data_IF_228090734065
#
_entry.id   IF_228090734065
#
_cell.length_a   1.000
_cell.length_b   1.000
_cell.length_c   1.000
_cell.angle_alpha   90.00
_cell.angle_beta   90.00
_cell.angle_gamma   90.00
#
_symmetry.space_group_name_H-M   'P 1'
#
loop_
_entity.id
_entity.type
_entity.pdbx_description
1 polymer ?
#
# COMPACT_ATOMS: atom_id res chain seq x y z
N UNK A 1 -22.27 -4.07 -7.07
CA UNK A 1 -21.42 -4.41 -5.53
C UNK A 1 -19.74 -3.84 -5.75
N UNK A 2 -19.94 -2.05 -5.82
CA UNK A 2 -18.51 -2.08 -7.05
C UNK A 2 -17.43 -2.16 -5.48
N UNK A 3 -16.45 -2.89 -5.69
CA UNK A 3 -15.21 -3.29 -4.62
C UNK A 3 -14.86 -1.96 -4.66
N UNK A 4 -14.80 -1.26 -3.23
CA UNK A 4 -14.53 0.54 -3.11
C UNK A 4 -12.60 -0.40 -2.98
N UNK A 5 -11.65 0.27 -3.99
CA UNK A 5 -10.78 -0.31 -4.16
C UNK A 5 -10.26 0.39 -2.62
N UNK A 6 -9.25 -0.55 -2.15
CA UNK A 6 -8.46 -0.80 -1.04
C UNK A 6 -6.87 -0.34 -1.05
N UNK A 7 -6.72 1.08 -1.49
CA UNK A 7 -5.35 1.08 -2.08
C UNK A 7 -4.16 0.75 -1.00
N UNK A 8 -4.83 0.93 0.19
CA UNK A 8 -4.06 0.88 1.63
C UNK A 8 -3.86 -0.46 1.79
N UNK A 9 -4.72 -1.44 1.62
CA UNK A 9 -4.84 -2.52 2.07
C UNK A 9 -4.15 -3.43 0.82
N UNK A 10 -4.14 -3.16 -0.57
CA UNK A 10 -3.52 -3.50 -1.56
C UNK A 10 -2.61 -3.40 -1.67
N UNK A 11 -1.74 -1.84 -1.06
CA UNK A 11 -0.42 -1.74 -0.87
C UNK A 11 0.29 -2.50 0.69
N UNK A 12 -0.50 -2.65 1.66
CA UNK A 12 0.13 -3.56 2.59
C UNK A 12 0.33 -4.77 2.39
N UNK A 13 -0.72 -5.47 1.44
CA UNK A 13 -0.62 -6.76 1.00
C UNK A 13 0.49 -7.41 0.48
N UNK A 14 0.93 -6.32 -0.79
CA UNK A 14 1.87 -6.80 -1.79
C UNK A 14 2.87 -6.63 -1.23
N UNK A 15 3.21 -5.69 0.08
CA UNK A 15 4.71 -5.31 0.49
C UNK A 15 4.76 -6.22 1.57
N UNK A 16 3.93 -7.10 2.27
CA UNK A 16 4.06 -7.83 2.96
C UNK A 16 4.50 -9.29 2.37
N UNK A 17 3.95 -9.50 0.98
CA UNK A 17 4.37 -10.90 0.51
C UNK A 17 6.08 -11.12 -0.18
N UNK A 18 6.27 -9.87 0.15
CA UNK A 18 8.08 -9.73 -0.48
C UNK A 18 8.75 -9.88 0.97
N UNK A 19 8.43 -9.50 1.71
CA UNK A 19 9.63 -9.35 3.81
C UNK A 19 9.58 -10.93 3.51
N UNK A 20 10.44 -11.81 4.05
CA UNK A 20 10.60 -13.20 3.92
C UNK A 20 10.79 -13.07 5.81
N UNK A 21 10.08 -14.10 6.50
CA UNK A 21 10.31 -14.23 7.95
C UNK A 21 12.16 -14.27 8.49
N UNK A 22 12.96 -15.08 7.62
CA UNK A 22 13.82 -14.46 8.13
C UNK A 22 14.59 -13.41 8.13
N UNK A 23 14.53 -12.42 6.88
CA UNK A 23 14.48 -10.87 7.06
C UNK A 23 14.47 -9.76 7.88
N UNK A 24 13.72 -10.91 9.15
CA UNK A 24 12.96 -10.32 10.73
C UNK A 24 13.60 -10.99 11.23
N UNK A 25 14.18 -11.68 11.57
CA UNK A 25 14.73 -13.13 12.31
C UNK A 25 14.14 -13.74 13.17
N UNK A 26 12.69 -14.16 11.98
CA UNK A 26 11.43 -15.18 12.05
C UNK A 26 12.44 -16.51 11.66
N UNK A 27 12.57 -18.16 12.19
CA UNK A 27 11.94 -18.86 11.82
C UNK A 27 11.36 -19.57 11.38
N UNK A 28 11.12 -20.31 9.73
CA UNK A 28 9.75 -20.15 9.16
C UNK A 28 9.32 -21.69 9.72
N UNK A 29 8.00 -21.52 9.89
CA UNK A 29 7.73 -23.16 10.35
C UNK A 29 7.70 -23.98 9.09
N UNK A 30 7.30 -25.51 9.43
CA UNK A 30 7.60 -26.27 8.75
C UNK A 30 6.45 -26.78 8.27
N UNK A 31 5.27 -25.80 7.72
CA UNK A 31 3.98 -25.97 7.02
C UNK A 31 3.62 -24.81 6.73
N UNK A 32 4.75 -23.86 5.97
CA UNK A 32 4.51 -22.77 5.25
C UNK A 32 3.74 -22.79 4.24
N UNK A 33 2.18 -21.65 3.99
CA UNK A 33 1.52 -21.86 3.14
C UNK A 33 1.65 -20.43 2.07
N UNK A 34 2.58 -19.50 2.74
CA UNK A 34 2.64 -18.09 1.82
C UNK A 34 4.12 -17.88 1.82
N UNK A 35 4.81 -17.70 1.16
CA UNK A 35 6.37 -17.32 1.21
C UNK A 35 6.62 -16.14 2.02
N UNK A 36 5.99 -15.06 1.66
CA UNK A 36 6.31 -13.68 2.71
C UNK A 36 5.62 -14.11 4.01
N UNK A 37 5.69 -12.86 5.02
CA UNK A 37 4.69 -12.74 5.95
C UNK A 37 3.38 -12.49 6.37
N UNK A 38 3.17 -13.70 7.68
CA UNK A 38 1.99 -13.91 7.91
C UNK A 38 1.17 -12.49 8.02
N UNK A 39 -0.15 -12.32 8.11
CA UNK A 39 -0.92 -11.43 8.80
C UNK A 39 -0.33 -11.36 10.45
N UNK A 40 -0.24 -12.06 11.21
CA UNK A 40 -0.14 -12.45 12.53
C UNK A 40 1.28 -11.92 12.99
N UNK A 41 1.91 -12.57 12.05
CA UNK A 41 4.01 -12.13 11.84
C UNK A 41 3.89 -10.71 12.28
N UNK A 42 3.18 -10.34 11.06
CA UNK A 42 3.48 -8.57 10.98
C UNK A 42 2.60 -8.06 11.78
N UNK A 43 1.04 -8.13 12.01
CA UNK A 43 0.94 -7.66 13.40
C UNK A 43 1.74 -7.97 14.78
N UNK A 44 2.66 -8.90 14.94
CA UNK A 44 3.48 -8.91 16.22
C UNK A 44 4.34 -7.87 15.68
N UNK A 45 4.95 -8.04 14.63
CA UNK A 45 6.61 -7.23 14.38
C UNK A 45 6.09 -5.37 14.46
N UNK A 46 5.03 -5.22 13.93
CA UNK A 46 4.24 -3.86 14.57
C UNK A 46 3.39 -3.69 15.58
N UNK A 47 3.23 -4.45 16.61
CA UNK A 47 2.85 -4.08 18.17
C UNK A 47 1.81 -3.82 17.56
N UNK A 48 0.42 -4.53 16.43
CA UNK A 48 -1.05 -4.24 16.84
C UNK A 48 -1.45 -5.75 16.95
N UNK A 49 -2.88 -5.70 16.86
CA UNK A 49 -3.68 -6.85 16.83
C UNK A 49 -3.70 -7.17 15.33
N UNK A 50 -3.89 -8.45 14.73
CA UNK A 50 -3.45 -8.91 13.71
C UNK A 50 -5.08 -8.79 13.18
N UNK A 51 -6.05 -8.88 13.93
CA UNK A 51 -7.17 -8.39 13.46
C UNK A 51 -7.77 -6.68 13.07
N UNK A 52 -6.98 -5.65 13.84
CA UNK A 52 -6.52 -4.30 13.06
C UNK A 52 -5.97 -4.59 12.10
N UNK A 53 -4.65 -5.32 11.58
CA UNK A 53 -4.12 -5.72 10.24
C UNK A 53 -5.22 -5.80 8.88
N UNK A 54 -5.84 -7.07 9.61
CA UNK A 54 -7.05 -7.51 8.65
C UNK A 54 -7.97 -6.56 8.20
N UNK A 55 -8.31 -5.62 9.55
CA UNK A 55 -9.24 -4.00 9.10
C UNK A 55 -8.55 -3.28 8.41
N UNK A 56 -7.35 -2.96 7.79
CA UNK A 56 -6.73 -2.53 7.29
C UNK A 56 -6.81 -3.42 5.88
N UNK A 57 -6.19 -4.48 5.32
CA UNK A 57 -5.79 -5.31 4.21
C UNK A 57 -7.45 -5.05 3.70
N UNK A 58 -8.52 -4.81 4.28
CA UNK A 58 -10.08 -5.52 3.49
C UNK A 58 -10.26 -4.26 3.60
N UNK A 59 -10.02 -3.20 4.02
CA UNK A 59 -10.48 -1.70 3.62
C UNK A 59 -11.68 -1.45 4.78
N UNK A 60 -11.92 -2.21 5.84
CA UNK A 60 -12.80 -1.86 7.24
C UNK A 60 -12.44 -0.56 7.98
N UNK A 61 -10.84 -0.57 7.44
CA UNK A 61 -10.21 0.83 8.69
C UNK A 61 -9.79 1.59 7.52
N UNK A 62 -9.00 2.38 7.23
CA UNK A 62 -8.66 3.31 6.24
C UNK A 62 -7.62 4.24 6.85
N UNK A 63 -8.13 4.72 8.05
CA UNK A 63 -6.94 5.85 8.93
C UNK A 63 -6.24 5.49 10.15
N UNK A 64 -5.56 4.98 9.71
CA UNK A 64 -4.31 4.09 10.35
C UNK A 64 -3.98 5.54 11.10
N UNK A 65 -3.09 5.68 12.73
CA UNK A 65 -2.55 6.79 13.29
C UNK A 65 -1.09 6.65 12.47
N UNK A 66 -0.50 7.95 12.62
CA UNK A 66 0.77 7.82 12.04
C UNK A 66 1.60 6.99 12.77
N UNK A 67 1.72 6.70 13.98
CA UNK A 67 2.41 6.00 14.59
C UNK A 67 2.20 4.12 14.32
N UNK A 68 0.61 4.30 13.96
CA UNK A 68 1.01 2.91 13.45
C UNK A 68 1.19 2.45 11.83
N UNK A 69 1.24 3.83 10.97
CA UNK A 69 1.86 3.79 9.96
C UNK A 69 3.21 3.67 9.91
N UNK A 70 4.27 3.73 10.91
CA UNK A 70 6.04 3.71 11.07
C UNK A 70 6.28 2.61 11.83
N UNK A 71 4.77 2.22 12.77
CA UNK A 71 5.68 0.61 12.78
C UNK A 71 5.15 -0.01 11.78
N UNK A 72 4.55 -0.12 11.06
CA UNK A 72 4.11 -1.05 9.65
C UNK A 72 5.09 -0.74 8.67
N UNK A 73 5.69 0.55 8.60
CA UNK A 73 6.49 0.86 7.90
C UNK A 73 7.88 -0.03 8.16
N UNK A 74 8.52 -0.14 9.68
CA UNK A 74 9.59 -0.91 10.27
C UNK A 74 9.38 -2.14 9.67
N UNK A 75 8.12 -2.53 10.28
CA UNK A 75 8.43 -4.00 10.36
C UNK A 75 8.45 -4.78 8.84
N UNK A 76 7.82 -3.51 7.94
CA UNK A 76 8.03 -4.12 6.58
C UNK A 76 9.00 -4.14 6.03
N UNK A 77 10.21 -3.15 6.43
CA UNK A 77 11.17 -2.75 6.51
C UNK A 77 11.20 -1.78 4.97
N UNK A 78 10.51 -1.34 4.98
CA UNK A 78 10.76 -0.23 3.91
C UNK A 78 11.28 0.72 3.96
N UNK A 79 11.72 1.05 2.57
CA UNK A 79 12.80 2.44 1.88
C UNK A 79 11.88 3.76 1.89
N UNK A 80 13.01 4.99 2.00
CA UNK A 80 12.29 6.26 2.60
C UNK A 80 10.87 6.49 1.26
N UNK A 81 10.99 5.84 0.11
CA UNK A 81 10.14 6.39 -0.98
C UNK A 81 8.38 5.47 -0.64
N UNK A 82 9.20 4.44 -0.56
CA UNK A 82 8.12 2.99 0.16
C UNK A 82 7.08 3.41 1.37
N UNK A 83 7.71 3.79 2.52
CA UNK A 83 7.39 4.87 3.70
C UNK A 83 6.38 5.85 3.22
N UNK A 84 6.93 6.77 2.99
CA UNK A 84 6.08 8.47 2.11
C UNK A 84 5.01 7.91 1.79
N UNK A 85 4.88 6.97 0.34
CA UNK A 85 3.72 6.07 -0.44
C UNK A 85 2.73 5.58 0.62
N UNK A 86 3.11 5.07 1.61
CA UNK A 86 2.41 4.24 2.89
C UNK A 86 1.58 5.55 3.39
N UNK A 87 2.64 6.58 3.92
CA UNK A 87 1.72 7.55 4.86
C UNK A 87 0.56 8.03 3.92
N UNK A 88 0.96 8.47 2.52
CA UNK A 88 0.05 8.79 1.61
C UNK A 88 -1.17 8.21 1.79
N UNK A 89 -0.98 6.70 1.69
CA UNK A 89 -2.49 6.39 1.59
C UNK A 89 -2.90 5.93 2.80
N UNK A 90 -1.98 6.03 4.02
CA UNK A 90 -3.11 5.88 5.27
C UNK A 90 -3.33 6.76 5.76
N UNK A 91 -3.24 8.21 5.27
CA UNK A 91 -3.37 9.55 5.31
C UNK A 91 -3.83 10.41 4.23
N UNK A 92 -5.00 9.95 2.91
CA UNK A 92 -5.37 10.61 2.45
C UNK A 92 -5.78 11.87 2.40
N UNK A 93 -4.67 12.36 1.97
CA UNK A 93 -5.23 14.38 1.75
C UNK A 93 -6.13 14.38 0.93
N UNK A 94 -7.32 14.27 1.08
CA UNK A 94 -8.46 14.58 0.02
C UNK A 94 -8.08 16.19 -0.39
N UNK A 95 -7.46 16.22 -1.52
CA UNK A 95 -6.99 17.31 -1.76
C UNK A 95 -8.31 17.31 -2.78
N UNK A 96 -9.32 18.13 -2.50
CA UNK A 96 -10.83 18.27 -3.12
C UNK A 96 -10.07 19.11 -4.65
N UNK A 97 -9.01 19.45 -4.99
CA UNK A 97 -8.07 19.44 -6.09
C UNK A 97 -8.23 18.25 -7.42
N UNK A 98 -8.55 17.11 -7.05
CA UNK A 98 -7.56 16.43 -7.79
C UNK A 98 -8.79 15.95 -9.15
N UNK A 99 -10.27 15.57 -8.54
CA UNK A 99 -10.67 15.06 -10.11
C UNK A 99 -10.93 15.72 -11.13
N UNK A 100 -11.24 16.89 -11.16
CA UNK A 100 -11.72 17.93 -12.52
C UNK A 100 -10.50 18.33 -12.96
N UNK A 101 -9.48 18.23 -11.92
CA UNK A 101 -7.93 18.30 -12.57
C UNK A 101 -7.18 17.44 -13.29
N UNK A 102 -7.36 15.87 -12.93
CA UNK A 102 -6.89 14.49 -13.08
C UNK A 102 -7.94 14.26 -14.53
N UNK A 103 -9.19 14.86 -14.39
CA UNK A 103 -10.14 14.74 -15.76
C UNK A 103 -9.64 15.99 -17.11
N UNK A 104 -9.63 16.88 -16.41
CA UNK A 104 -8.72 17.92 -17.35
C UNK A 104 -7.39 17.48 -17.87
N UNK A 105 -6.42 16.79 -17.08
CA UNK A 105 -5.39 16.11 -17.74
C UNK A 105 -5.69 15.17 -18.67
N UNK A 106 -6.02 14.33 -18.42
CA UNK A 106 -6.47 12.93 -18.96
C UNK A 106 -7.23 13.89 -20.48
N UNK A 107 -8.00 14.98 -20.42
CA UNK A 107 -8.55 15.10 -21.62
C UNK A 107 -7.54 15.95 -22.30
N UNK A 108 -6.65 16.90 -21.60
CA UNK A 108 -5.49 17.29 -22.25
C UNK A 108 -4.18 16.40 -22.96
N UNK A 109 -4.30 15.03 -22.51
CA UNK A 109 -3.54 13.96 -22.85
C UNK A 109 -3.86 13.32 -24.39
N UNK A 110 -4.88 12.97 -24.56
CA UNK A 110 -5.40 12.24 -25.79
C UNK A 110 -5.17 13.56 -26.87
N UNK A 111 -5.25 15.17 -26.60
CA UNK A 111 -4.69 15.66 -27.48
C UNK A 111 -3.07 16.07 -27.47
N UNK A 112 -2.37 15.97 -26.73
CA UNK A 112 -0.87 16.12 -26.49
C UNK A 112 -0.38 14.36 -27.30
N UNK A 113 -1.16 13.29 -27.46
CA UNK A 113 -0.80 12.35 -28.11
C UNK A 113 -0.89 12.37 -29.27
N UNK A 114 -2.09 12.44 -30.11
CA UNK A 114 -2.81 13.17 -31.06
C UNK A 114 -1.81 13.95 -31.83
N UNK A 115 -0.81 14.77 -31.45
CA UNK A 115 0.33 15.62 -32.06
C UNK A 115 1.58 15.26 -32.13
N UNK A 116 2.19 13.95 -31.14
CA UNK A 116 3.10 13.38 -31.52
C UNK A 116 3.35 12.98 -32.90
N UNK A 117 3.84 13.42 -33.60
CA UNK A 117 4.56 13.18 -34.88
C UNK A 117 5.55 12.01 -35.00
N UNK A 118 5.74 11.29 -33.76
CA UNK A 118 6.77 10.40 -33.50
C UNK A 118 5.81 9.06 -32.51
N UNK A 119 6.20 7.59 -32.93
CA UNK A 119 5.74 6.78 -31.77
C UNK A 119 6.58 7.09 -30.63
N UNK A 120 5.46 7.14 -29.55
CA UNK A 120 5.94 7.40 -28.21
C UNK A 120 5.82 6.10 -27.34
N UNK A 121 6.46 6.03 -25.97
CA UNK A 121 5.68 4.95 -24.94
C UNK A 121 5.63 5.76 -23.67
N UNK A 122 4.36 5.23 -23.02
CA UNK A 122 4.02 5.79 -21.31
C UNK A 122 4.70 4.62 -20.28
#
# INVERSE_FOLDING_TARGET
>A
MAVKANALGDYLRARRQQVRPEDVGLVPGARRRVVGLRREELAMLSGISAEYYLRLEVGRDQNPSPQVVEALARALRLDFKATRYLHQLGNPVISRWDQSVLDAVVEGLDELIDQLPFPAIV
#
